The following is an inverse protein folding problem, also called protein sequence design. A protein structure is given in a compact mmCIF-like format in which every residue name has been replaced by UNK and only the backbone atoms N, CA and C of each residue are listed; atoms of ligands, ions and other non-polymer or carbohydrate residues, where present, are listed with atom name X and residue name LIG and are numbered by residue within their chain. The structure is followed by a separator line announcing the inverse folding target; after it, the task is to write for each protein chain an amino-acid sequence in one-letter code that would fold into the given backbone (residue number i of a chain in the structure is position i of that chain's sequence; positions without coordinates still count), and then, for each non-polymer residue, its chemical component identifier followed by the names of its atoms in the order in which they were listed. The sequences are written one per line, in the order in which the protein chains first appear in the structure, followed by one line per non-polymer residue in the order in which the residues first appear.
data_IF_218086916424
#
_entry.id   IF_218086916424
#
_cell.length_a   1.000
_cell.length_b   1.000
_cell.length_c   1.000
_cell.angle_alpha   90.00
_cell.angle_beta   90.00
_cell.angle_gamma   90.00
#
_symmetry.space_group_name_H-M   'P 1'
#
loop_
_entity.id
_entity.type
_entity.pdbx_description
1 polymer ?
#
# COMPACT_ATOMS: atom_id res chain seq x y z
N UNK A 1 48.26 1.31 -34.03
CA UNK A 1 47.29 1.81 -34.54
C UNK A 1 45.93 1.19 -34.79
N UNK A 2 46.05 -0.39 -34.81
CA UNK A 2 45.28 -1.23 -35.44
C UNK A 2 44.33 -1.36 -33.53
N UNK A 3 44.50 -1.58 -32.74
CA UNK A 3 44.11 -1.64 -31.62
C UNK A 3 43.34 -0.63 -31.10
N UNK A 4 43.51 0.25 -31.26
CA UNK A 4 42.68 1.38 -30.51
C UNK A 4 41.56 1.22 -31.48
N UNK A 5 41.30 1.73 -32.90
CA UNK A 5 40.49 1.48 -33.79
C UNK A 5 38.84 0.30 -33.28
N UNK A 6 39.79 -0.87 -32.93
CA UNK A 6 38.68 -2.15 -32.71
C UNK A 6 38.09 -1.60 -31.46
N UNK A 7 38.45 -1.34 -30.16
CA UNK A 7 38.09 -0.84 -29.01
C UNK A 7 37.25 0.19 -29.42
N UNK A 8 37.29 0.97 -30.29
CA UNK A 8 36.00 2.33 -30.51
C UNK A 8 35.05 1.93 -31.31
N UNK A 9 35.16 0.60 -31.97
CA UNK A 9 33.88 -0.02 -32.75
C UNK A 9 33.48 -0.86 -32.33
N UNK A 10 33.73 -1.59 -30.77
CA UNK A 10 32.98 -2.27 -29.60
C UNK A 10 32.33 -1.17 -28.84
N UNK A 11 32.36 -0.32 -28.71
CA UNK A 11 31.29 0.81 -26.98
C UNK A 11 30.77 1.42 -28.09
N UNK A 12 31.11 1.47 -30.01
CA UNK A 12 30.11 2.68 -30.29
C UNK A 12 28.73 1.46 -30.88
N UNK A 13 29.26 -0.04 -30.92
CA UNK A 13 27.97 -0.52 -31.12
C UNK A 13 27.17 -1.14 -29.83
N UNK A 14 27.67 -0.80 -28.72
CA UNK A 14 26.58 -0.79 -27.22
C UNK A 14 25.26 0.33 -26.70
N UNK A 15 25.60 1.53 -27.77
CA UNK A 15 24.77 2.67 -27.47
C UNK A 15 23.77 2.98 -28.64
N UNK A 16 23.61 1.48 -29.54
CA UNK A 16 22.59 2.04 -30.65
C UNK A 16 20.95 0.85 -30.40
N UNK A 17 20.90 0.36 -29.09
CA UNK A 17 20.15 -0.37 -28.85
C UNK A 17 19.54 -0.60 -27.60
N UNK A 18 19.08 0.11 -27.21
CA UNK A 18 17.71 0.83 -25.96
C UNK A 18 16.58 1.05 -26.53
N UNK A 19 16.18 -0.14 -26.97
CA UNK A 19 14.96 -0.24 -27.67
C UNK A 19 14.21 0.00 -26.04
N UNK A 20 13.17 1.34 -25.84
CA UNK A 20 13.05 1.21 -25.44
C UNK A 20 11.44 0.10 -24.91
N UNK A 21 11.10 -0.86 -24.47
CA UNK A 21 9.74 -1.74 -24.64
C UNK A 21 9.37 -1.11 -23.69
N UNK A 22 8.05 -0.14 -24.06
CA UNK A 22 7.25 0.44 -23.71
C UNK A 22 6.71 -0.75 -22.21
N UNK A 23 6.42 -0.72 -21.13
CA UNK A 23 5.97 -1.61 -20.10
C UNK A 23 4.48 -0.89 -19.58
N UNK A 24 3.59 -1.39 -19.52
CA UNK A 24 2.34 -1.10 -18.25
C UNK A 24 2.63 -0.74 -16.83
N UNK A 25 3.61 0.47 -16.42
CA UNK A 25 3.67 0.11 -15.28
C UNK A 25 2.20 0.91 -14.54
N UNK A 26 2.05 -0.34 -13.21
CA UNK A 26 0.97 -0.21 -12.18
C UNK A 26 1.19 -0.18 -10.90
N UNK A 27 1.03 0.92 -10.47
CA UNK A 27 1.64 1.80 -9.24
C UNK A 27 0.62 2.17 -7.68
N UNK A 28 0.97 1.30 -7.13
CA UNK A 28 0.25 1.43 -5.67
C UNK A 28 0.44 1.54 -4.15
N UNK A 29 1.01 2.52 -3.32
CA UNK A 29 0.80 2.53 -1.69
C UNK A 29 -0.15 1.33 -1.01
N UNK A 30 0.65 0.53 -0.33
CA UNK A 30 -0.34 -0.58 0.37
C UNK A 30 -0.02 -0.34 1.91
N UNK A 31 -0.89 0.30 2.33
CA UNK A 31 -0.77 -0.30 3.82
C UNK A 31 -1.25 -1.57 4.40
N UNK A 32 -0.99 -1.73 5.54
CA UNK A 32 -1.91 -2.44 6.53
C UNK A 32 -3.11 -2.74 6.20
N UNK A 33 -4.00 -2.11 5.86
CA UNK A 33 -5.24 -2.10 5.68
C UNK A 33 -6.54 -2.01 4.38
N UNK A 34 -5.41 -1.12 3.70
CA UNK A 34 -5.81 -0.36 2.60
C UNK A 34 -4.95 -0.26 1.72
N UNK A 35 -5.61 -0.18 0.19
CA UNK A 35 -4.68 -0.16 -0.99
C UNK A 35 -4.93 1.36 -1.58
N UNK A 36 -3.95 2.28 -2.14
CA UNK A 36 -4.16 3.27 -3.15
C UNK A 36 -3.91 3.45 -4.29
N UNK A 37 -4.32 2.50 -5.59
CA UNK A 37 -3.80 3.02 -6.48
C UNK A 37 -3.20 4.29 -7.36
N UNK A 38 -2.45 4.40 -7.74
CA UNK A 38 -1.88 5.86 -8.73
C UNK A 38 -2.03 6.12 -9.55
N UNK A 39 -1.84 5.05 -10.50
CA UNK A 39 -2.74 5.07 -12.09
C UNK A 39 -2.89 4.09 -12.57
N UNK A 40 -4.22 3.95 -11.78
CA UNK A 40 -5.19 2.90 -12.48
C UNK A 40 -6.66 4.01 -12.78
N UNK A 41 -7.47 3.48 -13.63
CA UNK A 41 -8.71 3.88 -13.83
C UNK A 41 -9.66 2.69 -13.56
N UNK A 42 -10.82 2.91 -13.13
CA UNK A 42 -11.63 1.74 -12.89
C UNK A 42 -12.34 1.71 -14.27
N UNK A 43 -12.66 0.60 -15.21
CA UNK A 43 -13.31 -0.15 -16.19
C UNK A 43 -14.56 -0.06 -15.74
N UNK A 44 -15.44 -1.11 -16.80
CA UNK A 44 -16.65 -1.29 -16.48
C UNK A 44 -16.42 -2.59 -15.81
N UNK A 45 -17.29 -2.36 -14.82
CA UNK A 45 -17.65 -3.37 -13.64
C UNK A 45 -16.28 -3.48 -12.88
N UNK A 46 -15.66 -4.84 -12.21
CA UNK A 46 -14.15 -4.81 -11.40
C UNK A 46 -12.73 -4.52 -11.94
N UNK A 47 -12.98 -4.31 -13.51
CA UNK A 47 -12.13 -4.29 -13.92
C UNK A 47 -11.27 -2.70 -13.68
N UNK A 48 -9.73 -3.27 -13.60
CA UNK A 48 -8.31 -1.95 -13.47
C UNK A 48 -8.09 -1.78 -14.88
N UNK A 49 -7.70 -0.76 -15.53
CA UNK A 49 -6.82 -0.38 -16.54
C UNK A 49 -5.92 0.46 -15.91
N UNK A 50 -4.71 0.53 -16.77
CA UNK A 50 -3.94 1.73 -16.53
C UNK A 50 -4.02 2.60 -17.04
N UNK A 51 -4.00 4.23 -16.51
CA UNK A 51 -4.31 5.17 -16.88
C UNK A 51 -3.49 5.77 -17.92
N UNK A 52 -1.99 5.11 -17.98
CA UNK A 52 -1.00 5.27 -19.03
C UNK A 52 -1.74 4.26 -20.34
N UNK A 53 -1.70 4.64 -21.87
CA UNK A 53 -1.88 4.14 -23.25
C UNK A 53 -0.33 3.07 -23.45
N UNK A 54 -0.52 2.59 -24.03
CA UNK A 54 0.59 1.87 -24.64
C UNK A 54 0.62 2.40 -26.24
N UNK A 55 1.49 2.38 -26.26
CA UNK A 55 2.03 3.07 -27.97
C UNK A 55 2.62 1.67 -29.12
N UNK A 56 2.00 1.00 -29.62
CA UNK A 56 2.24 -0.19 -30.50
C UNK A 56 3.24 -0.27 -31.39
N UNK A 57 4.53 -1.39 -31.37
CA UNK A 57 5.78 -0.75 -32.51
C UNK A 57 5.36 -1.24 -33.59
N UNK A 58 5.60 0.06 -34.07
CA UNK A 58 5.52 -0.07 -35.88
C UNK A 58 4.30 -0.86 -36.58
N UNK A 59 3.18 -0.32 -36.02
CA UNK A 59 2.00 -0.86 -36.98
C UNK A 59 1.81 -0.60 -38.71
N UNK A 60 1.11 -1.44 -38.97
CA UNK A 60 1.72 -1.40 -40.60
C UNK A 60 0.42 -0.91 -41.30
N UNK A 61 0.64 -0.55 -42.66
CA UNK A 61 -0.76 0.25 -42.90
C UNK A 61 -1.86 -1.12 -43.49
N UNK A 62 -3.56 -1.14 -43.03
CA UNK A 62 -3.92 -2.01 -43.21
C UNK A 62 -5.26 -1.62 -44.28
N UNK A 63 -5.53 -2.22 -44.82
CA UNK A 63 -7.17 -2.20 -45.61
C UNK A 63 -8.33 -2.37 -44.73
N UNK A 64 -8.10 -3.46 -44.33
CA UNK A 64 -9.34 -3.24 -43.03
C UNK A 64 -8.42 -4.00 -41.64
N UNK A 65 -9.07 -4.17 -40.14
CA UNK A 65 -8.76 -5.01 -39.49
C UNK A 65 -9.86 -4.92 -38.43
N UNK A 66 -9.65 -6.31 -37.59
CA UNK A 66 -10.57 -6.87 -36.16
C UNK A 66 -9.56 -6.63 -35.22
N UNK A 67 -10.39 -6.20 -33.89
CA UNK A 67 -9.37 -6.31 -32.78
C UNK A 67 -9.51 -7.37 -32.40
N UNK A 68 -8.53 -7.99 -31.67
CA UNK A 68 -8.26 -8.99 -30.83
C UNK A 68 -8.05 -9.02 -29.48
N UNK A 69 -7.93 -9.91 -28.51
CA UNK A 69 -7.54 -9.87 -27.14
C UNK A 69 -6.15 -10.68 -27.04
N UNK A 70 -6.38 -11.73 -26.44
CA UNK A 70 -4.70 -12.71 -26.26
C UNK A 70 -4.75 -13.76 -27.20
N UNK A 71 -2.96 -13.97 -27.82
CA UNK A 71 -3.01 -15.13 -28.48
C UNK A 71 -2.34 -15.84 -27.48
N UNK A 72 -1.84 -15.92 -26.11
CA UNK A 72 -1.37 -16.35 -25.22
C UNK A 72 -1.77 -16.18 -24.14
N UNK A 73 -2.49 -17.48 -23.28
CA UNK A 73 -3.19 -17.02 -22.11
C UNK A 73 -2.33 -16.47 -20.73
N UNK A 74 -2.39 -15.36 -20.04
CA UNK A 74 -1.68 -14.86 -19.49
C UNK A 74 -2.05 -14.90 -17.83
N UNK A 75 -0.70 -15.07 -17.44
CA UNK A 75 -0.47 -15.40 -15.89
C UNK A 75 -2.09 -15.17 -15.04
N UNK A 76 -2.03 -15.94 -14.45
CA UNK A 76 -3.53 -16.00 -13.61
C UNK A 76 -2.79 -15.95 -12.09
N UNK A 77 -1.99 -15.65 -11.65
CA UNK A 77 -1.11 -15.07 -10.31
C UNK A 77 0.06 -14.75 -10.69
N UNK A 78 0.67 -13.80 -9.54
CA UNK A 78 1.67 -12.88 -9.23
C UNK A 78 2.39 -13.39 -8.06
N UNK A 79 3.76 -13.11 -7.65
CA UNK A 79 4.44 -13.17 -6.80
C UNK A 79 5.55 -12.14 -6.85
N UNK A 80 5.05 -11.28 -5.36
CA UNK A 80 5.98 -9.94 -5.49
C UNK A 80 7.00 -10.47 -4.84
N UNK A 81 8.31 -9.70 -5.26
CA UNK A 81 9.82 -9.43 -4.95
C UNK A 81 10.26 -8.30 -4.39
N UNK A 82 10.44 -7.87 -2.97
CA UNK A 82 10.65 -6.84 -2.80
C UNK A 82 11.02 -6.47 -1.34
N UNK A 83 11.10 -5.22 -0.93
CA UNK A 83 11.63 -4.96 0.47
C UNK A 83 12.97 -5.26 1.31
N UNK A 84 13.32 -4.55 2.06
CA UNK A 84 14.90 -4.61 2.33
C UNK A 84 15.56 -5.81 1.96
N UNK A 85 14.91 -7.04 2.43
CA UNK A 85 15.87 -8.04 2.19
C UNK A 85 15.80 -9.09 1.15
N UNK A 86 14.69 -8.81 -0.28
CA UNK A 86 14.54 -9.26 -1.14
C UNK A 86 13.37 -10.45 -0.79
N UNK A 87 12.48 -10.52 0.11
CA UNK A 87 11.46 -11.04 0.24
C UNK A 87 10.68 -11.24 -0.74
N UNK A 88 10.52 -12.74 -0.53
CA UNK A 88 8.80 -12.88 -1.65
C UNK A 88 7.84 -13.00 -1.21
N UNK A 89 6.67 -13.03 -1.59
CA UNK A 89 5.60 -12.97 -0.86
C UNK A 89 4.18 -14.67 -1.89
N UNK A 90 3.78 -14.49 -0.65
CA UNK A 90 2.92 -15.61 -1.46
C UNK A 90 2.02 -15.31 -2.68
N UNK A 91 1.16 -16.05 -3.31
CA UNK A 91 0.77 -16.25 -4.68
C UNK A 91 -0.42 -15.36 -4.51
N UNK A 92 -0.44 -14.30 -5.33
CA UNK A 92 -1.69 -13.44 -5.37
C UNK A 92 -2.32 -13.37 -6.63
N UNK A 93 -3.30 -13.91 -6.75
CA UNK A 93 -4.42 -14.01 -7.86
C UNK A 93 -4.62 -13.17 -8.37
N UNK A 94 -4.69 -13.24 -9.35
CA UNK A 94 -5.08 -11.98 -11.04
C UNK A 94 -5.56 -12.38 -11.84
N UNK A 95 -6.30 -11.54 -12.82
CA UNK A 95 -6.97 -11.88 -13.90
C UNK A 95 -6.75 -10.94 -14.94
N UNK A 96 -6.30 -11.44 -16.20
CA UNK A 96 -5.94 -10.48 -17.28
C UNK A 96 -7.24 -10.66 -17.97
N UNK A 97 -8.24 -9.64 -18.14
CA UNK A 97 -9.59 -10.31 -18.37
C UNK A 97 -9.40 -9.56 -19.92
N UNK A 98 -8.98 -8.58 -20.30
CA UNK A 98 -9.15 -7.51 -21.83
C UNK A 98 -7.88 -6.86 -22.45
N UNK A 99 -8.46 -5.94 -23.28
CA UNK A 99 -7.60 -5.31 -24.18
C UNK A 99 -8.74 -4.10 -24.59
N UNK A 100 -8.23 -2.86 -24.03
CA UNK A 100 -8.78 -1.69 -24.94
C UNK A 100 -7.72 -1.19 -25.83
N UNK A 101 -8.63 -0.56 -27.07
CA UNK A 101 -7.56 -0.37 -28.42
C UNK A 101 -8.15 1.10 -28.59
N UNK A 102 -7.42 2.37 -29.05
CA UNK A 102 -8.29 3.20 -29.38
C UNK A 102 -7.58 3.56 -30.54
N UNK A 103 -8.53 4.19 -31.26
CA UNK A 103 -8.38 4.45 -32.68
C UNK A 103 -8.37 6.09 -33.19
N UNK A 104 -8.60 7.08 -32.01
CA UNK A 104 -8.63 8.69 -32.22
C UNK A 104 -7.66 9.11 -33.45
N UNK A 105 -8.79 9.98 -33.94
CA UNK A 105 -8.14 10.24 -35.75
C UNK A 105 -7.88 9.62 -36.46
N UNK A 106 -8.66 8.42 -36.72
CA UNK A 106 -9.17 7.22 -37.82
C UNK A 106 -10.10 7.25 -37.95
N UNK A 107 -10.72 7.58 -39.14
CA UNK A 107 -12.36 7.51 -39.27
C UNK A 107 -12.45 5.66 -40.43
N UNK A 108 -13.02 5.16 -39.74
CA UNK A 108 -13.81 3.90 -39.92
C UNK A 108 -14.93 3.63 -40.03
N UNK A 109 -15.23 2.56 -41.36
CA UNK A 109 -16.38 2.19 -41.82
C UNK A 109 -16.61 0.67 -40.62
N UNK A 110 -17.97 0.52 -39.94
CA UNK A 110 -18.11 -0.62 -39.69
C UNK A 110 -18.71 -1.85 -40.59
N UNK A 111 -17.97 -2.96 -40.35
CA UNK A 111 -18.83 -4.02 -41.18
C UNK A 111 -18.67 -5.34 -40.12
N UNK A 112 -19.78 -6.44 -40.50
CA UNK A 112 -19.61 -7.49 -39.44
C UNK A 112 -18.84 -8.54 -40.04
N UNK A 113 -17.73 -9.07 -38.93
CA UNK A 113 -16.88 -9.90 -39.13
C UNK A 113 -17.22 -11.81 -38.63
N UNK A 114 -17.59 -12.30 -39.78
CA UNK A 114 -17.94 -13.79 -39.80
C UNK A 114 -17.18 -14.47 -38.90
N UNK A 115 -15.68 -13.88 -39.12
CA UNK A 115 -14.25 -14.89 -38.60
C UNK A 115 -14.04 -14.62 -37.18
N UNK A 116 -15.25 -13.92 -36.26
CA UNK A 116 -15.35 -13.10 -35.09
C UNK A 116 -15.65 -14.18 -34.20
N UNK A 117 -15.26 -14.19 -32.84
CA UNK A 117 -15.68 -14.48 -31.78
C UNK A 117 -15.23 -15.00 -30.59
N UNK A 118 -15.67 -15.78 -29.32
CA UNK A 118 -14.73 -16.26 -28.07
C UNK A 118 -14.16 -15.10 -27.27
N UNK A 119 -15.05 -13.67 -27.55
CA UNK A 119 -14.80 -12.80 -26.31
C UNK A 119 -16.23 -12.67 -25.69
N UNK A 120 -16.03 -12.29 -24.47
CA UNK A 120 -16.52 -12.52 -23.36
C UNK A 120 -17.73 -11.29 -23.28
N UNK A 121 -16.69 -10.18 -23.93
CA UNK A 121 -17.30 -8.69 -24.10
C UNK A 121 -17.20 -8.21 -25.66
N UNK A 122 -17.22 -7.75 -26.47
CA UNK A 122 -16.71 -7.44 -27.54
C UNK A 122 -17.58 -6.23 -27.64
N UNK A 123 -16.99 -5.15 -27.48
CA UNK A 123 -18.01 -3.44 -27.45
C UNK A 123 -17.25 -2.63 -28.29
N UNK A 124 -17.62 -2.34 -29.51
CA UNK A 124 -16.83 -1.71 -29.85
C UNK A 124 -17.99 -0.09 -30.36
N UNK A 125 -16.87 1.27 -29.58
CA UNK A 125 -17.92 2.59 -29.34
C UNK A 125 -16.23 2.94 -30.21
N UNK A 126 -16.12 3.70 -30.86
CA UNK A 126 -14.85 4.43 -31.65
C UNK A 126 -14.97 5.78 -31.11
N UNK A 127 -14.12 6.40 -30.38
CA UNK A 127 -12.86 5.66 -30.80
C UNK A 127 -12.41 4.40 -29.85
N UNK A 128 -12.66 4.12 -28.99
CA UNK A 128 -12.70 2.70 -28.06
C UNK A 128 -13.31 1.73 -28.32
N UNK A 129 -12.34 0.58 -28.43
CA UNK A 129 -12.83 -0.13 -28.68
C UNK A 129 -12.44 -1.41 -27.48
N UNK A 130 -13.27 -2.34 -26.69
CA UNK A 130 -13.12 -3.25 -24.97
C UNK A 130 -13.34 -4.70 -25.89
N UNK A 131 -12.14 -5.29 -25.75
CA UNK A 131 -12.71 -6.78 -25.93
C UNK A 131 -12.39 -7.37 -24.22
N UNK A 132 -12.94 -7.91 -23.70
CA UNK A 132 -13.19 -9.15 -22.80
C UNK A 132 -12.65 -10.75 -23.32
N UNK A 133 -12.27 -11.03 -22.79
CA UNK A 133 -12.15 -12.87 -22.69
C UNK A 133 -11.71 -13.93 -21.77
N UNK A 134 -12.11 -14.58 -21.01
CA UNK A 134 -11.57 -15.80 -20.18
C UNK A 134 -10.16 -16.25 -20.83
N UNK A 135 -10.07 -16.32 -22.18
CA UNK A 135 -9.13 -17.02 -22.64
C UNK A 135 -8.12 -16.79 -23.72
N UNK A 136 -7.93 -17.41 -24.96
CA UNK A 136 -7.38 -17.30 -25.84
C UNK A 136 -8.07 -17.14 -27.22
N UNK A 137 -7.72 -16.48 -27.95
CA UNK A 137 -8.45 -16.43 -29.52
C UNK A 137 -9.88 -15.58 -29.09
N UNK A 138 -10.06 -14.63 -28.49
CA UNK A 138 -11.45 -13.46 -28.58
C UNK A 138 -10.91 -12.78 -29.78
N UNK A 139 -11.37 -12.80 -30.99
CA UNK A 139 -11.45 -11.62 -31.79
C UNK A 139 -13.05 -11.05 -31.96
N UNK A 140 -13.16 -9.79 -31.84
CA UNK A 140 -14.28 -8.99 -32.55
C UNK A 140 -15.12 -9.32 -33.75
N UNK A 141 -16.33 -9.62 -33.74
CA UNK A 141 -17.71 -9.70 -34.47
C UNK A 141 -17.53 -8.53 -35.28
N UNK A 142 -16.23 -7.48 -35.13
CA UNK A 142 -16.56 -6.30 -36.11
C UNK A 142 -15.27 -6.14 -37.01
N UNK A 143 -15.30 -5.39 -38.18
CA UNK A 143 -13.94 -5.38 -38.76
C UNK A 143 -14.38 -3.86 -39.20
N UNK A 144 -13.53 -2.88 -38.85
CA UNK A 144 -13.23 -1.39 -39.31
C UNK A 144 -12.27 -1.56 -40.27
N UNK A 145 -12.90 -0.31 -41.17
CA UNK A 145 -12.28 -0.03 -42.80
C UNK A 145 -11.86 0.94 -42.75
N UNK A 146 -10.57 1.72 -42.99
CA UNK A 146 -10.25 3.14 -43.19
C UNK A 146 -10.99 3.67 -44.30
N UNK A 147 -11.06 4.93 -44.69
CA UNK A 147 -11.05 5.77 -45.76
C UNK A 147 -10.09 5.46 -46.94
N UNK A 148 -8.63 5.03 -46.17
CA UNK A 148 -7.38 5.48 -46.78
C UNK A 148 -6.68 4.29 -46.06
N UNK A 149 -5.74 3.60 -46.54
CA UNK A 149 -4.75 2.34 -45.81
C UNK A 149 -3.96 3.12 -44.79
N UNK A 150 -4.27 2.85 -43.59
CA UNK A 150 -3.69 3.52 -42.63
C UNK A 150 -3.71 2.34 -41.49
N UNK A 151 -2.94 3.43 -40.35
CA UNK A 151 -2.40 2.04 -38.78
C UNK A 151 -4.12 1.31 -38.38
N UNK A 152 -4.39 0.44 -37.86
CA UNK A 152 -5.30 -0.58 -37.27
C UNK A 152 -6.16 0.62 -35.99
N UNK A 153 -4.66 0.87 -35.22
CA UNK A 153 -5.06 1.88 -34.24
C UNK A 153 -4.08 2.34 -33.68
N UNK A 154 -4.10 3.22 -32.86
CA UNK A 154 -2.72 4.31 -32.16
C UNK A 154 -2.00 3.45 -31.01
N UNK A 155 -3.23 3.59 -29.97
CA UNK A 155 -2.82 3.08 -28.65
C UNK A 155 -3.31 2.19 -28.14
N UNK A 156 -3.04 1.13 -27.57
CA UNK A 156 -3.56 -0.18 -26.64
C UNK A 156 -3.51 -0.06 -24.71
N UNK A 157 -4.36 -0.42 -23.76
CA UNK A 157 -3.51 -0.96 -22.91
C UNK A 157 -4.52 -2.42 -22.43
N UNK A 158 -4.35 -2.77 -21.50
CA UNK A 158 -4.47 -4.36 -20.51
C UNK A 158 -5.61 -3.90 -19.92
N UNK A 159 -6.34 -4.63 -19.51
CA UNK A 159 -7.43 -4.78 -18.42
C UNK A 159 -6.62 -5.92 -17.40
N UNK A 160 -7.09 -5.46 -16.31
CA UNK A 160 -6.98 -6.58 -14.90
C UNK A 160 -7.63 -6.52 -13.72
N UNK A 161 -8.12 -7.67 -13.47
CA UNK A 161 -8.48 -7.56 -11.66
C UNK A 161 -7.55 -8.54 -11.18
N UNK A 162 -7.34 -7.47 -9.61
CA UNK A 162 -6.49 -7.94 -8.73
C UNK A 162 -7.57 -7.58 -7.54
N UNK A 163 -7.53 -8.51 -6.51
CA UNK A 163 -8.11 -8.17 -4.92
C UNK A 163 -7.15 -7.52 -4.05
N UNK A 164 -7.56 -6.23 -3.64
CA UNK A 164 -6.53 -5.95 -2.86
C UNK A 164 -6.69 -6.00 -1.24
N UNK A 165 -7.44 -6.84 -0.92
CA UNK A 165 -7.16 -8.05 0.12
C UNK A 165 -6.36 -8.92 -0.28
N UNK A 166 -6.31 -9.56 -1.00
CA UNK A 166 -4.76 -10.71 -1.45
C UNK A 166 -4.05 -10.28 -1.44
N UNK A 167 -3.75 -8.55 -2.02
CA UNK A 167 -2.17 -7.86 -1.71
C UNK A 167 -1.99 -7.65 -0.31
N UNK A 168 -2.86 -6.83 0.23
CA UNK A 168 -2.51 -6.72 1.70
C UNK A 168 -2.19 -8.13 2.53
N UNK A 169 -2.69 -8.82 2.51
CA UNK A 169 -2.87 -10.38 3.18
C UNK A 169 -1.08 -10.93 2.41
N UNK A 170 -0.61 -10.53 1.25
CA UNK A 170 0.58 -11.13 1.02
C UNK A 170 1.78 -10.60 1.43
N UNK A 171 1.79 -9.56 1.97
CA UNK A 171 2.11 -8.21 2.22
C UNK A 171 2.44 -8.25 3.78
N UNK A 172 1.47 -8.67 4.30
CA UNK A 172 1.43 -8.99 6.02
C UNK A 172 2.46 -9.49 6.13
N UNK A 173 3.14 -8.45 7.52
CA UNK A 173 4.19 -8.94 8.35
C UNK A 173 5.76 -8.83 7.06
N UNK A 174 5.82 -8.67 5.94
CA UNK A 174 6.80 -8.36 5.60
C UNK A 174 7.09 -7.27 5.64
N UNK A 175 9.01 -6.92 5.19
CA UNK A 175 9.91 -5.50 5.59
C UNK A 175 8.93 -4.66 4.60
N UNK A 176 9.29 -3.30 5.35
CA UNK A 176 8.86 -2.11 4.30
C UNK A 176 9.64 -1.96 2.87
N UNK A 177 9.01 -1.44 1.64
CA UNK A 177 9.65 -1.16 0.77
C UNK A 177 9.19 -1.55 -0.75
N UNK A 178 9.19 -1.24 -1.89
CA UNK A 178 9.19 -1.73 -3.04
C UNK A 178 8.99 -3.05 -3.18
N UNK A 179 8.18 -3.44 -3.62
CA UNK A 179 7.60 -5.33 -3.98
C UNK A 179 6.71 -5.15 -5.16
N UNK A 180 7.77 -5.77 -6.59
CA UNK A 180 7.06 -6.18 -7.22
C UNK A 180 6.93 -7.32 -8.26
N UNK A 181 6.46 -7.23 -9.23
CA UNK A 181 5.89 -8.39 -10.03
C UNK A 181 5.61 -8.31 -11.78
N UNK A 182 6.20 -9.09 -12.61
CA UNK A 182 5.79 -8.71 -13.99
C UNK A 182 5.10 -10.08 -15.08
N UNK A 183 3.87 -9.50 -15.32
CA UNK A 183 3.09 -10.03 -16.26
C UNK A 183 3.07 -9.76 -17.69
N UNK A 184 3.59 -10.75 -18.18
CA UNK A 184 3.77 -10.69 -19.56
C UNK A 184 2.54 -11.34 -20.13
N UNK A 185 2.16 -10.22 -21.18
CA UNK A 185 1.09 -9.96 -22.27
C UNK A 185 1.22 -10.39 -23.46
N UNK A 186 0.46 -11.03 -24.61
CA UNK A 186 0.88 -11.42 -25.61
C UNK A 186 -0.71 -10.90 -26.62
N UNK A 187 -1.18 -9.86 -26.96
CA UNK A 187 -2.40 -9.52 -27.72
C UNK A 187 -1.84 -10.16 -29.11
N UNK A 188 -2.98 -10.15 -30.12
CA UNK A 188 -3.38 -10.21 -31.40
C UNK A 188 -4.47 -9.10 -31.97
N UNK A 189 -4.54 -9.16 -33.13
CA UNK A 189 -5.17 -8.06 -34.08
C UNK A 189 -4.62 -8.78 -35.60
N UNK A 190 -5.98 -8.56 -36.18
CA UNK A 190 -6.48 -9.34 -37.31
C UNK A 190 -6.27 -8.60 -38.84
N UNK A 191 -5.75 -8.48 -39.51
CA UNK A 191 -5.99 -7.23 -40.60
C UNK A 191 -5.43 -8.25 -42.26
N UNK A 192 -6.19 -7.07 -42.98
CA UNK A 192 -6.42 -7.07 -44.80
C UNK A 192 -5.18 -6.36 -44.92
N UNK A 193 -3.86 -7.13 -45.40
CA UNK A 193 -2.52 -6.02 -45.91
C UNK A 193 -2.91 -5.00 -46.91
N UNK A 194 -2.10 -4.35 -47.16
CA UNK A 194 -2.42 -3.61 -48.44
C UNK A 194 -2.26 -3.97 -49.96
N UNK A 195 -1.68 -5.36 -50.14
CA UNK A 195 -2.04 -6.52 -51.31
C UNK A 195 -2.94 -6.97 -51.03
N UNK A 196 -3.85 -7.19 -50.43
CA UNK A 196 -5.36 -7.74 -50.06
C UNK A 196 -5.27 -9.13 -49.29
N UNK A 197 -3.71 -9.17 -48.54
CA UNK A 197 -3.67 -10.82 -47.55
C UNK A 197 -4.29 -10.64 -46.54
N UNK A 198 -5.41 -11.48 -46.15
CA UNK A 198 -5.69 -11.76 -44.66
C UNK A 198 -4.52 -12.05 -43.72
N UNK A 199 -4.07 -11.31 -43.23
CA UNK A 199 -3.24 -12.23 -41.72
C UNK A 199 -3.63 -11.51 -40.09
N UNK A 200 -2.48 -11.79 -39.30
CA UNK A 200 -2.54 -11.40 -38.17
C UNK A 200 -1.02 -11.04 -37.82
N UNK A 201 -1.32 -9.88 -36.26
CA UNK A 201 -0.24 -9.73 -35.74
C UNK A 201 -0.52 -10.25 -34.13
N UNK A 202 1.12 -10.80 -33.64
CA UNK A 202 0.95 -10.17 -31.95
C UNK A 202 1.70 -8.66 -31.90
N UNK A 203 1.06 -8.50 -30.76
CA UNK A 203 2.26 -7.42 -29.63
C UNK A 203 2.69 -7.72 -28.09
N UNK A 204 3.77 -8.61 -27.90
CA UNK A 204 4.16 -8.94 -26.54
C UNK A 204 4.55 -7.34 -26.05
N UNK A 205 3.75 -7.56 -24.57
CA UNK A 205 3.94 -6.32 -23.25
C UNK A 205 4.16 -6.71 -22.41
N UNK A 206 4.46 -6.14 -21.04
CA UNK A 206 4.18 -6.21 -20.23
C UNK A 206 3.76 -5.36 -19.08
N UNK A 207 3.01 -6.28 -18.04
CA UNK A 207 2.47 -5.02 -16.60
C UNK A 207 3.42 -5.14 -16.20
N UNK A 208 3.94 -4.32 -15.38
CA UNK A 208 4.66 -4.22 -14.23
C UNK A 208 3.62 -3.79 -12.68
N UNK A 209 3.31 -4.51 -12.18
CA UNK A 209 3.06 -4.09 -10.71
C UNK A 209 4.09 -3.53 -9.90
N UNK A 210 3.86 -2.36 -8.93
CA UNK A 210 4.82 -2.15 -8.25
C UNK A 210 4.15 -1.64 -6.70
N UNK A 211 4.42 -1.86 -5.81
CA UNK A 211 3.62 -1.88 -4.62
C UNK A 211 4.88 -1.30 -3.55
N UNK A 212 4.42 -0.20 -3.41
CA UNK A 212 5.06 0.99 -2.13
C UNK A 212 4.66 0.41 -0.81
N UNK A 213 5.45 -0.88 0.35
CA UNK A 213 4.36 -1.49 1.06
C UNK A 213 4.99 0.05 2.51
N UNK A 214 3.97 -0.06 2.87
CA UNK A 214 4.75 1.25 4.45
C UNK A 214 3.39 1.05 5.24
N UNK A 215 3.82 -0.52 6.54
CA UNK A 215 2.88 -0.87 7.34
C UNK A 215 2.84 -0.37 8.58
N UNK A 216 3.82 1.00 8.55
CA UNK A 216 3.95 1.43 9.82
C UNK A 216 2.43 2.09 10.68
N UNK A 217 1.78 1.49 11.40
CA UNK A 217 0.75 1.60 12.15
C UNK A 217 0.77 0.88 13.57
N UNK A 218 -0.40 1.52 14.39
CA UNK A 218 -0.81 0.92 15.68
C UNK A 218 -2.16 0.34 15.44
N UNK A 219 -2.21 -0.90 15.61
CA UNK A 219 -3.29 -1.70 14.97
C UNK A 219 -4.16 -1.71 16.74
N UNK A 220 -3.80 -1.79 17.43
CA UNK A 220 -4.17 -1.54 19.12
C UNK A 220 -3.21 -1.34 19.90
N UNK A 221 -4.35 -1.19 21.15
CA UNK A 221 -3.61 -0.53 22.46
C UNK A 221 -4.17 -1.34 23.53
N UNK A 222 -3.67 -2.34 24.28
CA UNK A 222 -4.32 -3.18 25.36
C UNK A 222 -3.92 -2.87 26.60
N UNK A 223 -4.70 -2.70 28.04
CA UNK A 223 -4.49 -3.46 29.39
C UNK A 223 -4.50 -4.61 29.49
N UNK A 224 -3.33 -4.79 29.75
CA UNK A 224 -2.68 -6.63 30.39
C UNK A 224 -3.23 -6.78 31.43
N UNK A 225 -3.09 -5.81 32.28
CA UNK A 225 -2.64 -5.88 33.71
C UNK A 225 -3.05 -4.64 34.77
N UNK A 226 -4.04 -4.12 35.72
CA UNK A 226 -3.58 -3.10 36.31
C UNK A 226 -5.66 -2.37 36.50
N UNK A 227 -5.67 -2.10 37.81
CA UNK A 227 -6.83 -1.64 37.97
C UNK A 227 -6.80 0.21 37.42
N UNK A 228 -5.88 0.83 38.06
CA UNK A 228 -5.51 2.39 38.68
C UNK A 228 -6.24 2.52 39.78
N UNK A 229 -6.32 1.79 40.84
CA UNK A 229 -6.89 1.41 42.23
C UNK A 229 -5.37 2.14 43.02
N UNK A 230 -5.38 3.23 43.45
CA UNK A 230 -4.51 3.28 45.06
C UNK A 230 -5.20 3.04 46.03
N UNK A 231 -4.13 2.03 46.96
CA UNK A 231 -4.69 1.61 47.98
C UNK A 231 -4.02 1.99 49.19
N UNK A 232 -3.83 3.26 49.63
CA UNK A 232 -3.01 3.83 50.38
C UNK A 232 -2.67 3.22 51.83
N UNK A 233 -0.99 3.65 52.26
CA UNK A 233 -0.80 3.39 53.27
C UNK A 233 -0.73 4.39 53.96
N UNK A 234 -1.15 4.81 55.37
CA UNK A 234 -1.04 5.72 56.04
C UNK A 234 0.46 5.61 57.60
N UNK A 235 1.30 6.00 57.19
CA UNK A 235 2.37 5.72 57.88
C UNK A 235 2.06 6.54 59.33
N UNK A 236 1.76 6.35 60.15
CA UNK A 236 1.45 7.10 61.79
C UNK A 236 2.78 7.65 62.03
N UNK A 237 3.59 7.36 62.25
CA UNK A 237 5.35 7.90 62.54
C UNK A 237 5.57 9.20 61.86
N UNK A 238 6.11 9.20 60.57
CA UNK A 238 5.75 10.05 59.81
C UNK A 238 4.60 11.13 59.37
N UNK A 239 3.38 10.52 59.96
CA UNK A 239 2.27 10.99 59.61
C UNK A 239 2.01 11.28 57.95
N UNK A 240 2.87 10.28 57.27
CA UNK A 240 2.74 10.48 55.78
C UNK A 240 1.67 9.36 55.29
N UNK A 241 1.04 9.51 53.93
CA UNK A 241 -0.13 8.73 53.37
C UNK A 241 0.86 8.62 51.81
N UNK A 242 0.90 7.29 51.63
CA UNK A 242 1.82 6.52 50.71
C UNK A 242 1.18 5.95 49.36
N UNK A 243 0.79 5.71 48.53
CA UNK A 243 0.38 5.25 47.75
C UNK A 243 1.16 4.84 46.06
N UNK A 244 1.24 3.55 45.40
CA UNK A 244 1.10 3.06 44.19
C UNK A 244 0.44 2.42 43.54
N UNK A 245 0.73 2.28 42.42
CA UNK A 245 -0.53 1.71 41.75
C UNK A 245 0.03 1.05 40.06
N UNK A 246 0.33 0.44 38.88
CA UNK A 246 0.41 0.11 37.73
C UNK A 246 -0.50 -0.62 36.87
N UNK A 247 -0.34 -0.13 35.33
CA UNK A 247 -0.69 -0.85 34.17
C UNK A 247 0.51 -1.10 33.57
N UNK A 248 0.23 -2.80 32.96
CA UNK A 248 0.83 -2.95 32.24
C UNK A 248 0.19 -2.73 30.53
N UNK A 249 0.85 -2.36 30.00
CA UNK A 249 0.44 -1.71 28.32
C UNK A 249 0.87 -2.65 27.53
N UNK A 250 0.36 -3.24 26.21
CA UNK A 250 0.90 -3.35 25.25
C UNK A 250 -0.08 -2.93 24.18
N UNK A 251 1.35 -1.69 23.26
CA UNK A 251 1.14 -1.64 22.24
C UNK A 251 1.29 -2.58 20.92
N UNK A 252 0.16 -3.19 20.08
CA UNK A 252 -0.12 -3.82 19.09
C UNK A 252 0.24 -3.62 17.55
N UNK A 253 0.95 -3.90 16.64
CA UNK A 253 1.31 -2.93 15.51
C UNK A 253 2.23 -3.19 14.28
N UNK A 254 2.58 -2.43 13.23
CA UNK A 254 4.10 -2.83 12.66
C UNK A 254 4.82 -1.54 13.42
N UNK A 255 6.03 -1.44 13.86
CA UNK A 255 6.52 -0.68 14.43
C UNK A 255 8.23 -0.77 13.64
N UNK A 256 8.70 0.35 13.06
CA UNK A 256 10.20 0.29 12.53
C UNK A 256 11.31 0.73 14.04
N UNK A 257 10.35 2.05 14.86
CA UNK A 257 11.14 2.52 15.27
C UNK A 257 10.84 2.57 16.85
N UNK A 258 10.14 1.53 17.24
CA UNK A 258 9.28 1.35 18.95
C UNK A 258 8.05 2.10 18.89
N UNK A 259 7.53 2.58 19.56
CA UNK A 259 6.50 3.75 20.03
C UNK A 259 6.86 5.39 20.38
N UNK A 260 6.18 6.36 19.97
CA UNK A 260 5.95 7.48 21.16
C UNK A 260 4.65 7.69 22.13
N UNK A 261 5.03 7.69 23.39
CA UNK A 261 4.10 8.36 24.12
C UNK A 261 4.26 9.65 24.00
N UNK A 262 2.71 9.84 24.26
CA UNK A 262 2.57 11.59 24.28
C UNK A 262 2.13 12.11 25.45
N UNK A 263 2.23 12.82 26.54
CA UNK A 263 1.43 13.24 27.76
C UNK A 263 1.09 14.99 27.08
N UNK A 264 -0.05 14.86 27.58
CA UNK A 264 -0.33 15.93 26.85
C UNK A 264 -0.39 16.91 28.09
N UNK A 265 -0.47 18.02 28.41
CA UNK A 265 -0.30 18.66 29.55
C UNK A 265 -1.57 19.21 30.25
N UNK A 266 -1.54 18.98 31.75
CA UNK A 266 -2.81 18.75 32.62
C UNK A 266 -2.43 18.89 33.97
N UNK A 267 -3.33 19.07 34.82
CA UNK A 267 -2.45 18.98 36.38
C UNK A 267 -2.72 17.50 36.72
N UNK A 268 -1.61 17.00 36.92
CA UNK A 268 -1.53 15.23 37.69
C UNK A 268 -1.65 15.36 38.84
N UNK A 269 -2.67 15.30 39.44
CA UNK A 269 -3.30 15.42 40.70
C UNK A 269 -4.68 14.60 41.48
N UNK A 270 -4.63 14.13 41.63
CA UNK A 270 -6.15 13.19 42.70
C UNK A 270 -6.81 14.31 43.41
N UNK A 271 -8.43 14.56 42.96
CA UNK A 271 -8.80 15.62 43.07
C UNK A 271 -10.42 14.60 44.11
N UNK A 272 -10.16 15.67 45.23
CA UNK A 272 -10.99 15.14 46.54
C UNK A 272 -12.91 15.38 45.73
N UNK A 273 -12.94 14.10 45.82
CA UNK A 273 -14.88 13.92 45.32
C UNK A 273 -16.20 15.24 45.46
N UNK A 274 -15.50 15.29 47.01
CA UNK A 274 -16.78 16.15 47.57
C UNK A 274 -16.25 17.47 48.15
N UNK A 275 -14.99 18.02 47.48
CA UNK A 275 -13.99 19.07 47.85
C UNK A 275 -13.23 19.55 47.02
N UNK A 276 -13.38 19.72 45.91
CA UNK A 276 -12.20 19.71 44.51
C UNK A 276 -11.45 20.54 44.61
N UNK A 277 -11.89 21.79 45.47
CA UNK A 277 -11.26 23.28 45.23
C UNK A 277 -10.38 23.09 46.55
N UNK A 278 -10.20 22.30 47.35
CA UNK A 278 -9.57 22.12 48.79
C UNK A 278 -8.85 21.41 49.56
N UNK A 279 -8.79 20.45 48.64
CA UNK A 279 -8.11 18.83 48.82
C UNK A 279 -7.38 18.13 47.54
N UNK A 280 -5.88 17.98 47.02
CA UNK A 280 -5.99 17.51 45.88
C UNK A 280 -4.42 16.83 46.19
N UNK A 281 -4.10 16.00 45.12
CA UNK A 281 -3.00 14.86 46.00
C UNK A 281 -2.11 14.57 44.58
N UNK A 282 -1.11 15.19 44.32
CA UNK A 282 0.23 15.39 43.22
C UNK A 282 0.76 14.31 43.19
N UNK A 283 0.45 13.55 42.09
CA UNK A 283 1.06 12.45 41.63
C UNK A 283 2.25 12.20 40.61
N UNK A 284 3.06 11.46 40.75
CA UNK A 284 4.15 10.80 39.84
C UNK A 284 3.85 10.00 38.43
N UNK A 285 4.41 9.85 37.47
CA UNK A 285 4.10 9.07 36.15
C UNK A 285 5.72 8.41 35.57
N UNK A 286 5.91 7.17 35.98
CA UNK A 286 6.88 6.83 35.49
C UNK A 286 6.78 5.58 34.36
N UNK A 287 7.92 5.54 33.42
CA UNK A 287 7.66 4.60 32.70
C UNK A 287 9.67 4.02 32.34
N UNK A 288 9.10 2.95 33.02
CA UNK A 288 10.94 2.55 32.84
C UNK A 288 11.46 2.02 31.66
N UNK A 289 10.98 1.54 30.79
CA UNK A 289 10.98 1.43 28.96
C UNK A 289 11.43 2.86 28.01
N UNK A 290 10.73 3.66 28.78
CA UNK A 290 10.74 5.11 28.10
C UNK A 290 12.21 5.33 28.49
N UNK A 291 12.25 6.55 27.21
CA UNK A 291 13.64 7.21 27.17
C UNK A 291 14.08 7.74 28.14
N UNK A 292 12.75 8.73 28.53
CA UNK A 292 12.66 9.49 29.53
C UNK A 292 12.35 8.68 30.82
N UNK A 293 12.62 7.60 32.03
CA UNK A 293 11.77 7.38 32.94
C UNK A 293 10.83 8.28 33.28
N UNK A 294 11.15 9.64 33.78
CA UNK A 294 9.86 10.19 34.74
C UNK A 294 9.10 11.14 34.21
N UNK A 295 8.22 10.79 33.71
CA UNK A 295 6.55 11.28 33.13
C UNK A 295 6.50 12.98 33.72
N UNK A 296 6.26 12.37 34.69
CA UNK A 296 5.63 13.23 35.55
C UNK A 296 6.27 13.11 37.15
N UNK A 297 6.82 14.49 37.81
CA UNK A 297 7.70 14.22 38.92
C UNK A 297 6.42 14.06 40.10
N UNK A 298 7.13 14.13 41.28
CA UNK A 298 6.44 14.12 42.75
C UNK A 298 5.73 15.17 42.89
N UNK A 299 5.80 16.05 42.64
CA UNK A 299 4.85 17.67 42.89
C UNK A 299 3.64 17.64 41.41
N UNK A 300 3.33 16.53 40.99
CA UNK A 300 2.20 16.65 39.59
C UNK A 300 2.74 17.47 38.57
N UNK A 301 3.77 17.90 38.51
CA UNK A 301 4.10 18.31 37.47
C UNK A 301 4.61 17.62 35.83
N UNK A 302 4.32 17.62 34.70
CA UNK A 302 5.03 17.25 33.52
C UNK A 302 6.17 17.70 33.14
N UNK A 303 7.14 16.63 33.38
CA UNK A 303 8.82 16.80 33.14
C UNK A 303 9.29 16.31 31.39
N UNK A 304 8.76 15.14 31.33
CA UNK A 304 8.67 14.23 29.54
C UNK A 304 7.33 14.43 28.97
N UNK A 305 6.96 15.60 27.99
CA UNK A 305 5.61 15.33 28.00
C UNK A 305 5.55 14.39 26.13
N UNK A 306 7.03 14.19 25.86
CA UNK A 306 7.17 13.55 24.51
C UNK A 306 8.64 12.30 25.29
N UNK A 307 8.07 11.03 25.12
CA UNK A 307 9.07 9.97 25.10
C UNK A 307 8.94 8.47 24.16
N UNK A 308 10.15 7.89 23.73
CA UNK A 308 9.75 7.01 23.17
C UNK A 308 10.19 5.53 23.85
N UNK A 309 10.02 4.72 23.46
CA UNK A 309 9.91 3.09 23.83
C UNK A 309 10.24 2.47 22.75
N UNK A 310 11.47 1.49 22.40
CA UNK A 310 11.86 0.35 21.53
C UNK A 310 12.82 1.61 20.60
N UNK A 311 12.79 2.96 20.64
CA UNK A 311 14.03 3.13 19.68
C UNK A 311 15.13 2.62 19.10
N UNK A 312 15.18 2.67 18.09
CA UNK A 312 16.89 1.92 17.47
C UNK A 312 16.53 -0.03 17.84
N UNK A 313 15.78 -0.39 17.96
CA UNK A 313 15.14 -1.67 18.08
C UNK A 313 14.51 -2.29 17.21
N UNK A 314 14.61 -2.14 16.13
CA UNK A 314 14.19 -2.81 14.71
C UNK A 314 12.68 -3.13 14.80
N UNK A 315 12.42 -3.57 13.25
CA UNK A 315 10.78 -4.01 13.64
C UNK A 315 10.37 -4.64 14.65
N UNK A 316 9.08 -4.51 15.22
CA UNK A 316 8.22 -4.85 16.49
C UNK A 316 7.11 -5.16 15.37
N UNK A 317 6.56 -6.18 16.21
CA UNK A 317 4.59 -6.38 16.24
C UNK A 317 4.19 -5.73 17.40
N UNK A 318 5.01 -5.81 18.56
CA UNK A 318 4.28 -5.84 19.78
C UNK A 318 5.11 -5.06 20.87
N UNK A 319 5.10 -4.10 21.41
CA UNK A 319 5.54 -3.09 22.60
C UNK A 319 4.70 -3.29 23.50
N UNK A 320 5.35 -4.30 24.87
CA UNK A 320 5.31 -4.00 26.04
C UNK A 320 5.51 -3.25 26.80
N UNK A 321 4.93 -2.19 27.50
CA UNK A 321 5.69 -1.28 28.68
C UNK A 321 4.82 -1.32 30.01
N UNK A 322 5.70 -0.30 30.70
CA UNK A 322 5.05 -0.41 32.26
C UNK A 322 4.49 0.94 32.44
N UNK A 323 3.32 1.66 33.01
CA UNK A 323 3.40 2.38 33.46
C UNK A 323 3.09 2.78 34.94
N UNK A 324 3.65 3.43 35.55
CA UNK A 324 3.60 3.25 37.77
C UNK A 324 2.92 4.75 37.45
N UNK A 325 2.11 4.62 38.92
CA UNK A 325 1.57 5.75 39.48
C UNK A 325 2.00 5.87 41.13
N UNK A 326 2.43 6.75 41.33
CA UNK A 326 2.74 7.06 42.60
C UNK A 326 2.68 8.31 43.27
N UNK A 327 2.08 8.47 44.60
CA UNK A 327 2.51 9.74 45.67
C UNK A 327 2.88 9.32 46.79
N UNK A 328 3.28 10.43 47.97
CA UNK A 328 3.90 10.26 48.69
C UNK A 328 3.88 11.76 49.43
N UNK A 329 2.69 12.26 50.15
CA UNK A 329 2.57 13.60 50.84
C UNK A 329 1.75 13.11 52.07
N UNK A 330 1.96 14.63 52.87
CA UNK A 330 1.66 14.94 54.18
C UNK A 330 0.35 14.12 54.44
N UNK A 331 0.53 13.96 55.56
CA UNK A 331 -1.28 13.62 56.22
C UNK A 331 -1.81 14.37 56.76
N UNK A 332 -1.17 15.10 57.06
CA UNK A 332 -1.99 16.61 58.01
C UNK A 332 -2.89 17.40 56.86
N UNK A 333 -2.25 17.63 55.57
CA UNK A 333 -2.72 18.04 54.45
C UNK A 333 -4.25 17.62 53.95
N UNK A 334 -4.77 16.42 54.22
CA UNK A 334 -5.53 15.57 53.57
C UNK A 334 -6.92 15.68 54.56
N UNK A 335 -7.90 15.78 54.05
CA UNK A 335 -9.43 15.10 53.99
C UNK A 335 -9.57 13.44 54.13
N UNK A 336 -10.45 13.40 54.93
CA UNK A 336 -10.54 11.81 55.08
C UNK A 336 -12.01 11.85 53.35
N UNK A 337 -11.85 10.78 52.48
CA UNK A 337 -12.57 10.72 51.31
C UNK A 337 -12.24 10.13 50.46
N UNK A 338 -12.73 9.98 49.46
CA UNK A 338 -11.98 9.44 48.13
C UNK A 338 -11.59 10.55 47.07
N UNK A 339 -10.77 10.05 46.23
CA UNK A 339 -10.02 10.96 45.41
C UNK A 339 -9.32 9.93 44.22
N UNK A 340 -9.78 11.07 42.89
CA UNK A 340 -10.09 10.90 41.52
C UNK A 340 -9.66 11.65 40.24
N UNK A 341 -8.60 11.25 39.37
CA UNK A 341 -8.17 11.83 38.33
C UNK A 341 -8.28 10.84 37.16
N UNK A 342 -8.40 11.80 35.88
CA UNK A 342 -7.95 10.55 34.42
C UNK A 342 -6.86 11.46 33.87
N UNK A 343 -6.43 10.49 33.44
CA UNK A 343 -5.19 10.79 32.77
C UNK A 343 -5.46 10.26 31.15
N UNK A 344 -4.88 11.05 30.16
CA UNK A 344 -4.77 10.68 28.96
C UNK A 344 -3.39 10.51 28.37
N UNK A 345 -3.31 9.38 27.52
CA UNK A 345 -2.08 9.23 27.20
C UNK A 345 -2.15 8.48 25.48
N UNK A 346 -1.15 9.72 24.57
CA UNK A 346 -1.44 9.14 23.14
C UNK A 346 -0.13 8.14 23.01
N UNK A 347 -0.34 7.23 22.18
CA UNK A 347 0.55 6.42 21.47
C UNK A 347 0.35 6.71 20.51
N UNK A 348 1.54 6.73 19.73
CA UNK A 348 1.78 6.93 18.01
C UNK A 348 3.19 5.86 17.62
N UNK A 349 3.22 5.85 16.59
CA UNK A 349 4.25 4.44 16.17
C UNK A 349 5.70 5.63 16.22
N UNK A 350 6.71 5.23 16.35
CA UNK A 350 8.33 5.50 15.55
C UNK A 350 8.59 5.94 14.46
N UNK A 351 8.19 6.93 14.18
CA UNK A 351 8.63 7.36 12.87
C UNK A 351 10.44 7.24 12.84
#
# INVERSE_FOLDING_TARGET
MHKVFHQLITTSALLISSYSHSAFYVNADVKSDSIRWDNVTYGIGDNKVPSKWGVPPALRSVLSWSAGAFSVAPPNSITLKGGLDVETTDSIPISVTGVQYNTSGIDFTESVNTGGGGCTKDEVALPLITLESEGVGCISSTTLTPSIASAPFLLFRPMFQIDDTAIINALYGKSEGSYSASVPIVISYYYVNTSGISTYRNISDVIIFNFNYDPVEITGLEVRSGDGIFTPTYNSSDRRVSSETSYQLEAMGFFHDGIVLTMPSQDYELIHTASPEVATIPYSILCNECSSPELVNSDGVLINPVTTIGAGSGISQSIPFNLSFKYDVDGETLMSGEYADTVTIMVGPGI
#
